data_IF_685009928036
#
_entry.id   IF_685009928036
#
_cell.length_a   1.000
_cell.length_b   1.000
_cell.length_c   1.000
_cell.angle_alpha   90.00
_cell.angle_beta   90.00
_cell.angle_gamma   90.00
#
_symmetry.space_group_name_H-M   'P 1'
#
loop_
_entity.id
_entity.type
_entity.pdbx_description
1 polymer ?
#
# COMPACT_ATOMS: atom_id res chain seq x y z
N UNK A 1 -28.66 -5.99 -58.34
CA UNK A 1 -27.87 -6.38 -57.43
C UNK A 1 -27.96 -4.76 -56.29
N UNK A 2 -28.60 -4.00 -56.64
CA UNK A 2 -28.52 -2.17 -55.72
C UNK A 2 -29.54 -2.23 -54.85
N UNK A 3 -30.43 -3.02 -54.96
CA UNK A 3 -31.72 -3.27 -53.98
C UNK A 3 -31.59 -3.40 -52.76
N UNK A 4 -30.50 -4.71 -52.50
CA UNK A 4 -30.15 -4.87 -51.03
C UNK A 4 -28.73 -4.41 -50.02
N UNK A 5 -27.85 -3.17 -50.94
CA UNK A 5 -27.07 -2.74 -50.25
C UNK A 5 -27.60 -1.18 -49.36
N UNK A 6 -29.38 -0.93 -49.62
CA UNK A 6 -29.92 0.42 -49.50
C UNK A 6 -30.49 0.12 -47.77
N UNK A 7 -30.59 -1.18 -47.56
CA UNK A 7 -31.25 -1.78 -46.27
C UNK A 7 -30.10 -1.96 -45.06
N UNK A 8 -28.59 -2.08 -45.49
CA UNK A 8 -27.37 -2.56 -44.64
C UNK A 8 -27.30 -1.24 -44.23
N UNK A 9 -27.47 -0.27 -44.61
CA UNK A 9 -26.99 1.13 -44.16
C UNK A 9 -27.74 1.29 -42.85
N UNK A 10 -28.99 1.56 -42.67
CA UNK A 10 -29.62 1.28 -41.48
C UNK A 10 -29.65 0.70 -40.83
N UNK A 11 -29.27 -0.46 -40.79
CA UNK A 11 -29.04 -1.68 -39.73
C UNK A 11 -27.56 -1.66 -39.20
N UNK A 12 -26.88 -0.53 -40.25
CA UNK A 12 -25.35 -0.58 -39.69
C UNK A 12 -25.02 0.66 -39.06
N UNK A 13 -25.97 1.93 -39.19
CA UNK A 13 -26.38 3.03 -38.52
C UNK A 13 -26.90 2.20 -36.76
N UNK A 14 -27.58 1.77 -36.81
CA UNK A 14 -28.28 1.23 -35.33
C UNK A 14 -27.23 0.63 -34.71
N UNK A 15 -26.33 -0.48 -35.47
CA UNK A 15 -25.34 -0.87 -34.73
C UNK A 15 -24.36 -0.03 -34.14
N UNK A 16 -23.93 1.25 -35.13
CA UNK A 16 -22.91 2.27 -34.18
C UNK A 16 -23.90 3.02 -32.69
N UNK A 17 -24.80 3.03 -32.96
CA UNK A 17 -25.20 3.76 -32.03
C UNK A 17 -25.49 3.13 -30.88
N UNK A 18 -25.57 1.54 -30.88
CA UNK A 18 -25.59 0.60 -29.84
C UNK A 18 -24.45 0.54 -29.06
N UNK A 19 -22.89 0.81 -29.48
CA UNK A 19 -22.05 1.12 -28.82
C UNK A 19 -21.79 2.14 -28.64
N UNK A 20 -22.37 3.44 -28.67
CA UNK A 20 -22.30 4.78 -28.04
C UNK A 20 -22.46 4.80 -26.99
N UNK A 21 -23.62 4.14 -26.21
CA UNK A 21 -24.33 3.91 -25.05
C UNK A 21 -23.94 3.15 -24.27
N UNK A 22 -22.90 2.09 -24.28
CA UNK A 22 -22.31 1.16 -23.37
C UNK A 22 -20.39 1.80 -22.55
N UNK A 23 -20.52 2.62 -23.29
CA UNK A 23 -19.25 3.66 -22.46
C UNK A 23 -20.22 5.32 -21.37
N UNK A 24 -21.39 4.58 -21.39
CA UNK A 24 -21.75 5.71 -19.54
C UNK A 24 -20.66 5.30 -18.86
N UNK A 25 -19.63 5.80 -18.42
CA UNK A 25 -18.74 6.00 -17.33
C UNK A 25 -19.51 5.89 -16.35
N UNK A 26 -19.58 4.80 -15.65
CA UNK A 26 -20.52 4.72 -14.54
C UNK A 26 -20.39 6.08 -13.44
N UNK A 27 -20.65 6.82 -13.44
CA UNK A 27 -21.05 8.20 -12.65
C UNK A 27 -21.45 7.34 -11.42
N UNK A 28 -20.32 7.02 -10.55
CA UNK A 28 -20.34 6.13 -9.27
C UNK A 28 -20.70 7.70 -8.27
N UNK A 29 -21.68 7.39 -7.48
CA UNK A 29 -22.41 8.03 -6.82
C UNK A 29 -21.37 8.06 -5.29
N UNK A 30 -19.96 7.33 -5.93
CA UNK A 30 -19.39 7.27 -4.26
C UNK A 30 -18.82 9.23 -4.37
N UNK A 31 -18.61 9.71 -5.28
CA UNK A 31 -18.02 10.88 -5.54
C UNK A 31 -18.36 11.71 -4.45
N UNK A 32 -20.02 11.70 -4.12
CA UNK A 32 -20.98 12.70 -3.24
C UNK A 32 -21.02 12.15 -2.28
N UNK A 33 -21.12 10.23 -2.03
CA UNK A 33 -21.19 9.40 -0.75
C UNK A 33 -20.60 9.68 0.27
N UNK A 34 -18.95 10.22 -0.06
CA UNK A 34 -18.19 10.46 1.49
C UNK A 34 -18.02 11.51 1.62
N UNK A 35 -18.54 12.47 1.13
CA UNK A 35 -18.75 13.81 1.84
C UNK A 35 -20.57 13.45 3.06
N UNK A 36 -19.76 13.10 4.42
CA UNK A 36 -20.04 13.28 5.49
C UNK A 36 -20.65 14.50 4.86
N UNK A 37 -21.42 15.20 5.55
CA UNK A 37 -22.05 16.11 5.79
C UNK A 37 -21.66 17.34 6.70
N UNK A 38 -20.03 17.56 6.34
CA UNK A 38 -19.38 17.99 7.15
C UNK A 38 -20.25 19.43 8.04
N UNK A 39 -20.61 19.02 9.14
CA UNK A 39 -20.73 19.75 10.57
C UNK A 39 -19.86 21.23 10.33
N UNK A 40 -20.29 22.24 9.83
CA UNK A 40 -19.51 23.34 9.53
C UNK A 40 -18.41 23.75 10.52
N UNK A 41 -18.98 23.13 11.81
CA UNK A 41 -17.60 23.42 13.15
C UNK A 41 -16.38 22.81 12.86
N UNK A 42 -15.86 21.74 11.67
CA UNK A 42 -14.98 21.19 11.51
C UNK A 42 -14.55 21.55 10.18
N UNK A 43 -14.07 22.50 9.55
CA UNK A 43 -13.60 22.84 8.00
C UNK A 43 -12.49 21.59 7.57
N UNK A 44 -12.91 20.85 6.88
CA UNK A 44 -12.10 19.68 6.09
C UNK A 44 -11.47 20.55 4.93
N UNK A 45 -9.86 20.62 5.32
CA UNK A 45 -8.74 20.93 4.34
C UNK A 45 -8.26 20.25 3.64
N UNK A 46 -8.36 20.38 2.23
CA UNK A 46 -7.61 18.95 1.05
C UNK A 46 -6.24 19.96 0.44
N UNK A 47 -5.46 19.60 1.08
CA UNK A 47 -3.79 19.98 0.93
C UNK A 47 -3.57 19.10 -0.12
N UNK A 48 -2.50 19.25 -1.12
CA UNK A 48 -1.22 18.45 -1.82
C UNK A 48 -0.32 18.51 -1.16
N UNK A 49 -0.09 17.04 -0.28
CA UNK A 49 1.25 16.81 -0.10
C UNK A 49 2.51 17.21 -0.70
N UNK A 50 3.14 17.69 -1.21
CA UNK A 50 3.95 17.81 -2.36
C UNK A 50 5.59 17.35 -2.02
N UNK A 51 5.58 17.48 -0.64
CA UNK A 51 6.49 17.41 0.11
C UNK A 51 7.07 15.57 0.18
N UNK A 52 6.00 14.78 -0.18
CA UNK A 52 6.18 13.17 0.32
C UNK A 52 5.44 12.28 -0.83
N UNK A 53 4.40 13.40 -2.05
CA UNK A 53 4.54 13.13 -3.18
C UNK A 53 5.21 13.32 -4.25
N UNK A 54 6.47 11.76 -4.12
CA UNK A 54 7.44 12.23 -4.63
C UNK A 54 7.27 10.79 -5.87
N UNK A 55 8.06 11.17 -7.15
CA UNK A 55 8.29 10.32 -7.96
C UNK A 55 8.49 8.36 -7.59
N UNK A 56 7.93 7.63 -8.05
CA UNK A 56 7.59 6.60 -7.85
C UNK A 56 6.51 5.89 -7.26
N UNK A 57 6.31 4.85 -6.31
CA UNK A 57 4.95 4.50 -5.86
C UNK A 57 5.37 4.38 -4.28
N UNK A 58 3.87 5.75 -3.80
CA UNK A 58 3.80 5.66 -2.67
C UNK A 58 2.41 4.90 -2.44
N UNK A 59 2.07 4.23 -0.89
CA UNK A 59 1.40 3.38 -0.70
C UNK A 59 0.95 3.21 0.63
N UNK A 60 0.00 2.62 1.10
CA UNK A 60 -0.03 2.35 2.23
C UNK A 60 0.20 3.03 4.00
N UNK A 61 -0.16 4.52 3.60
CA UNK A 61 -0.04 5.23 5.17
C UNK A 61 -0.64 4.28 6.34
N UNK A 62 0.48 5.29 7.51
CA UNK A 62 0.11 4.67 8.63
C UNK A 62 0.33 5.95 9.47
N UNK A 63 -0.17 6.25 10.31
CA UNK A 63 -0.28 7.15 11.19
C UNK A 63 1.15 6.65 12.08
N UNK A 64 2.04 7.53 12.66
CA UNK A 64 3.79 7.22 13.70
C UNK A 64 3.54 8.03 14.07
N UNK A 65 3.21 8.46 15.43
CA UNK A 65 4.03 9.23 16.54
C UNK A 65 3.36 10.50 15.75
N UNK A 66 4.34 11.95 15.66
CA UNK A 66 3.97 12.88 15.63
C UNK A 66 4.16 13.20 13.62
N UNK A 67 3.94 12.07 13.13
CA UNK A 67 3.85 11.83 11.78
C UNK A 67 3.03 10.89 10.85
N UNK A 68 3.54 10.75 9.58
CA UNK A 68 3.45 9.17 8.51
C UNK A 68 4.36 8.59 8.36
N UNK A 69 4.10 7.43 8.43
CA UNK A 69 4.78 6.55 7.78
C UNK A 69 3.91 6.45 6.72
N UNK A 70 5.41 5.68 5.53
CA UNK A 70 4.07 4.97 4.45
C UNK A 70 5.37 4.30 3.57
N UNK A 71 4.83 3.31 2.75
CA UNK A 71 5.96 2.63 1.67
C UNK A 71 5.65 3.41 0.55
N UNK A 72 7.43 3.38 0.32
CA UNK A 72 8.07 3.74 -1.29
C UNK A 72 8.71 3.18 -2.20
N UNK A 73 8.68 2.84 -3.51
CA UNK A 73 9.71 2.81 -4.14
C UNK A 73 10.51 3.95 -4.87
N UNK A 74 10.56 5.14 -3.91
CA UNK A 74 11.48 5.86 -4.59
C UNK A 74 12.94 6.41 -4.47
N UNK A 75 13.35 5.24 -3.99
CA UNK A 75 15.29 5.16 -4.06
C UNK A 75 15.28 4.54 -5.44
N UNK A 76 16.28 5.52 -6.40
CA UNK A 76 16.91 5.63 -7.52
C UNK A 76 17.55 4.52 -7.75
N UNK A 77 18.74 4.55 -6.92
CA UNK A 77 19.63 3.67 -7.08
C UNK A 77 19.72 2.04 -6.30
N UNK A 78 18.90 1.79 -5.95
CA UNK A 78 18.14 0.27 -5.42
C UNK A 78 18.43 -1.38 -6.41
N UNK A 79 18.33 -2.05 -6.17
CA UNK A 79 17.85 -3.33 -6.66
C UNK A 79 16.44 -3.50 -6.81
N UNK A 80 15.75 -3.74 -8.19
CA UNK A 80 14.96 -3.78 -8.95
C UNK A 80 13.97 -5.15 -8.46
N UNK A 81 12.49 -4.78 -8.57
CA UNK A 81 12.18 -5.92 -8.40
C UNK A 81 11.72 -6.20 -9.93
N UNK A 82 11.69 -7.42 -10.45
CA UNK A 82 11.71 -8.03 -12.09
C UNK A 82 10.08 -7.99 -12.30
N UNK A 83 9.26 -7.71 -11.37
CA UNK A 83 7.54 -7.80 -11.59
C UNK A 83 7.27 -6.38 -12.38
N UNK A 84 7.69 -5.42 -11.39
CA UNK A 84 7.40 -3.97 -11.64
C UNK A 84 7.88 -2.94 -12.11
N UNK A 85 9.43 -3.67 -12.04
CA UNK A 85 10.66 -3.14 -12.87
C UNK A 85 11.20 -1.61 -12.05
N UNK A 86 10.70 -1.17 -10.49
CA UNK A 86 10.60 -0.29 -9.61
C UNK A 86 11.91 -1.05 -8.45
N UNK A 87 12.21 0.00 -7.74
CA UNK A 87 13.34 -0.22 -6.96
C UNK A 87 12.27 -1.00 -5.45
N UNK A 88 12.91 -1.61 -5.08
CA UNK A 88 12.29 -2.51 -3.61
C UNK A 88 11.35 -1.93 -2.73
N UNK A 89 10.16 -1.79 -2.45
CA UNK A 89 9.90 -0.97 -1.86
C UNK A 89 10.02 -0.66 -0.15
N UNK A 90 10.39 0.35 0.56
CA UNK A 90 11.17 0.50 1.94
C UNK A 90 9.97 1.57 2.42
N UNK A 91 10.15 1.81 3.65
CA UNK A 91 9.23 2.71 4.34
C UNK A 91 9.97 3.85 4.72
N UNK A 92 9.24 5.07 4.80
CA UNK A 92 9.49 6.17 4.92
C UNK A 92 8.53 7.22 5.80
N UNK A 93 9.40 8.01 6.53
CA UNK A 93 8.81 8.65 7.35
C UNK A 93 8.83 10.25 7.06
N UNK A 94 7.36 10.78 7.48
CA UNK A 94 7.78 12.42 7.57
C UNK A 94 6.89 12.53 8.98
N UNK A 95 7.66 13.89 9.33
CA UNK A 95 6.97 14.44 10.65
C UNK A 95 6.00 15.52 10.18
N UNK A 96 4.95 15.54 10.90
CA UNK A 96 3.76 17.01 11.14
C UNK A 96 4.43 18.12 11.53
N UNK A 97 4.41 19.13 10.29
CA UNK A 97 4.52 20.89 10.75
C UNK A 97 3.43 20.96 12.03
N UNK A 98 3.49 21.92 12.43
CA UNK A 98 2.03 22.45 13.73
C UNK A 98 1.50 22.95 12.81
N UNK A 99 0.72 22.97 11.20
CA UNK A 99 -0.41 23.16 10.49
C UNK A 99 -0.38 22.22 9.80
N UNK A 100 0.06 20.71 10.48
CA UNK A 100 -0.63 19.42 9.81
C UNK A 100 0.66 18.73 8.31
N UNK A 101 1.48 19.64 7.89
CA UNK A 101 1.80 19.97 6.98
C UNK A 101 3.68 18.53 6.90
N UNK A 102 3.56 17.19 5.96
CA UNK A 102 4.21 16.46 6.22
C UNK A 102 5.71 17.14 5.50
N UNK A 103 6.86 17.31 6.48
CA UNK A 103 8.22 17.40 6.34
C UNK A 103 8.88 16.35 4.73
N UNK A 104 9.90 17.00 4.27
CA UNK A 104 11.06 15.96 3.60
C UNK A 104 10.86 14.66 4.30
N UNK A 105 10.69 13.26 3.30
CA UNK A 105 10.65 11.98 3.97
C UNK A 105 11.80 11.49 4.35
N UNK A 106 11.86 10.46 4.99
CA UNK A 106 13.33 10.25 5.45
C UNK A 106 13.22 9.16 5.50
N UNK A 107 13.69 7.75 5.37
CA UNK A 107 14.06 6.73 4.80
C UNK A 107 13.98 6.18 6.24
N UNK A 108 12.87 5.04 6.69
CA UNK A 108 13.15 4.54 7.93
C UNK A 108 13.21 2.97 7.88
N UNK A 109 14.34 1.90 9.02
CA UNK A 109 14.19 1.23 9.05
C UNK A 109 14.17 0.37 10.36
N UNK A 110 13.95 -0.48 10.55
CA UNK A 110 13.59 -0.75 12.07
C UNK A 110 14.79 -1.58 12.74
N UNK A 111 15.80 -1.83 11.82
CA UNK A 111 16.89 -2.68 12.40
C UNK A 111 17.97 -2.90 11.03
N UNK A 112 18.95 -1.61 11.17
CA UNK A 112 20.05 -1.70 9.70
C UNK A 112 20.97 -2.66 10.16
N UNK A 113 21.31 -3.38 10.80
CA UNK A 113 21.30 -4.66 10.77
C UNK A 113 20.99 -5.89 10.02
N UNK A 114 19.71 -6.21 9.80
CA UNK A 114 18.86 -6.93 9.28
C UNK A 114 17.33 -6.02 8.43
N UNK A 115 18.02 -5.49 7.38
CA UNK A 115 17.33 -5.06 6.58
C UNK A 115 16.78 -6.17 5.48
N UNK A 116 15.82 -5.84 5.07
CA UNK A 116 15.42 -6.81 3.95
C UNK A 116 16.38 -6.13 2.79
N UNK A 117 16.49 -7.17 1.60
CA UNK A 117 16.70 -6.61 0.29
C UNK A 117 15.67 -6.90 -0.82
N UNK A 118 14.61 -7.13 -0.15
CA UNK A 118 13.27 -6.77 -0.96
C UNK A 118 12.17 -6.40 -0.10
N UNK A 119 10.97 -6.12 -0.91
CA UNK A 119 9.72 -5.21 -0.66
C UNK A 119 9.71 -5.40 1.47
N UNK A 120 9.67 -4.24 1.81
CA UNK A 120 8.89 -3.96 3.12
C UNK A 120 8.15 -3.32 3.17
N UNK A 121 7.05 -3.14 4.23
CA UNK A 121 5.64 -3.13 4.59
C UNK A 121 4.52 -3.95 3.76
N UNK A 122 3.48 -3.36 3.85
CA UNK A 122 2.59 -2.17 4.99
C UNK A 122 3.32 -2.31 6.41
N UNK A 123 2.85 -1.51 6.84
CA UNK A 123 3.39 -1.23 8.68
C UNK A 123 2.07 -1.31 9.32
N UNK A 124 1.68 -1.38 10.52
CA UNK A 124 1.29 -0.77 11.49
C UNK A 124 1.33 -1.09 12.84
N UNK A 125 1.41 -0.55 13.32
CA UNK A 125 1.47 0.02 15.31
C UNK A 125 0.67 -0.14 16.27
N UNK A 126 1.42 -0.25 17.65
CA UNK A 126 0.30 0.02 18.47
C UNK A 126 0.12 1.38 19.06
N UNK A 127 -0.43 1.38 20.01
CA UNK A 127 -1.46 3.15 20.28
C UNK A 127 -0.44 3.55 20.77
N UNK A 128 0.83 2.74 21.92
CA UNK A 128 1.73 3.64 22.36
C UNK A 128 2.97 3.45 21.72
N UNK A 129 2.59 3.24 20.37
CA UNK A 129 4.12 3.10 19.44
C UNK A 129 5.46 2.36 20.12
N UNK A 130 5.06 1.04 20.82
CA UNK A 130 6.05 0.28 21.12
C UNK A 130 6.55 -1.18 20.46
N UNK A 131 5.30 -1.25 19.60
CA UNK A 131 4.59 -2.59 18.97
C UNK A 131 4.85 -2.07 17.54
N UNK A 132 5.23 -2.83 16.94
CA UNK A 132 4.88 -2.40 15.01
C UNK A 132 5.30 -3.94 14.42
N UNK A 133 3.71 -4.01 13.35
CA UNK A 133 3.60 -5.71 12.30
C UNK A 133 4.28 -4.76 10.98
N UNK A 134 4.92 -5.64 10.35
CA UNK A 134 5.38 -5.25 8.97
C UNK A 134 5.49 -6.66 7.90
N UNK A 135 4.72 -6.59 7.24
CA UNK A 135 4.83 -7.14 5.74
C UNK A 135 6.18 -7.68 5.21
N UNK A 136 6.80 -8.78 4.92
CA UNK A 136 8.07 -8.49 3.98
C UNK A 136 7.93 -9.80 3.44
N UNK A 137 8.64 -9.73 2.22
CA UNK A 137 9.06 -10.69 1.37
C UNK A 137 9.23 -11.79 2.26
N UNK A 138 9.08 -13.51 1.87
CA UNK A 138 9.73 -14.44 2.56
C UNK A 138 11.17 -14.47 2.33
N UNK A 139 11.79 -13.89 2.87
CA UNK A 139 13.29 -14.07 2.96
C UNK A 139 14.32 -14.53 4.29
N UNK A 140 15.15 -15.57 3.95
CA UNK A 140 16.26 -15.89 5.10
C UNK A 140 17.81 -15.56 4.82
N UNK A 141 17.96 -14.88 5.63
CA UNK A 141 19.17 -14.39 5.48
C UNK A 141 20.23 -14.03 3.90
N UNK A 142 19.05 -13.31 3.20
CA UNK A 142 19.33 -12.74 1.96
C UNK A 142 18.62 -13.42 0.43
N UNK A 143 18.16 -14.65 1.54
CA UNK A 143 17.83 -15.90 -0.18
C UNK A 143 16.40 -16.20 0.09
N UNK A 144 15.45 -15.92 -0.79
CA UNK A 144 13.83 -16.23 -0.66
C UNK A 144 13.73 -17.10 -0.91
N UNK A 145 12.69 -17.42 -0.02
CA UNK A 145 12.35 -18.77 0.16
C UNK A 145 10.97 -18.84 -0.90
N UNK A 146 10.87 -19.77 -1.46
CA UNK A 146 9.81 -19.71 -2.42
C UNK A 146 8.61 -21.21 -1.65
N UNK A 147 7.60 -21.13 -2.37
CA UNK A 147 6.62 -22.03 -1.99
C UNK A 147 6.91 -23.09 -2.60
N UNK A 148 6.25 -24.36 -2.47
CA UNK A 148 6.03 -25.31 -3.48
C UNK A 148 6.10 -25.08 -4.57
N UNK A 149 5.64 -24.24 -5.12
CA UNK A 149 5.45 -23.72 -6.47
C UNK A 149 6.38 -22.96 -7.14
N UNK A 150 7.44 -22.66 -6.17
CA UNK A 150 8.11 -21.64 -6.58
C UNK A 150 8.15 -20.12 -6.65
N UNK A 151 7.19 -19.71 -5.88
CA UNK A 151 6.82 -18.59 -5.94
C UNK A 151 7.33 -17.75 -4.66
N UNK A 152 7.90 -16.76 -4.45
CA UNK A 152 7.85 -15.89 -3.08
C UNK A 152 6.63 -15.50 -1.97
N UNK A 153 6.74 -15.99 -1.25
CA UNK A 153 5.47 -15.68 -0.21
C UNK A 153 5.84 -14.70 0.47
N UNK A 154 4.60 -13.95 1.34
CA UNK A 154 4.88 -12.62 2.10
C UNK A 154 4.55 -13.19 3.50
N UNK A 155 5.39 -12.56 4.26
CA UNK A 155 5.20 -12.62 6.00
C UNK A 155 4.82 -11.60 6.83
N UNK A 156 4.25 -11.90 7.81
CA UNK A 156 4.64 -10.76 8.75
C UNK A 156 4.92 -11.26 10.18
N UNK A 157 6.10 -9.83 10.59
CA UNK A 157 6.89 -9.89 11.50
C UNK A 157 6.78 -8.56 12.41
N UNK A 158 6.38 -8.93 13.73
CA UNK A 158 6.49 -8.23 14.83
C UNK A 158 7.86 -7.65 15.05
N UNK A 159 7.94 -6.39 15.44
CA UNK A 159 8.92 -5.75 15.94
C UNK A 159 8.93 -4.91 17.64
N UNK A 160 9.50 -4.92 18.34
CA UNK A 160 9.47 -3.98 19.81
C UNK A 160 10.38 -2.91 19.65
N UNK A 161 9.94 -1.66 20.17
CA UNK A 161 10.94 -0.49 20.30
C UNK A 161 11.18 -0.92 21.78
N UNK A 162 12.87 -1.58 22.09
CA UNK A 162 13.08 -1.48 23.34
C UNK A 162 14.42 0.23 23.49
N UNK A 163 14.98 -0.20 24.42
CA UNK A 163 16.20 0.48 24.64
C UNK A 163 17.45 0.63 24.08
N UNK A 164 18.13 0.93 22.96
CA UNK A 164 17.43 2.62 22.49
C UNK A 164 17.09 2.29 21.32
N UNK A 165 16.53 1.40 20.70
CA UNK A 165 15.98 0.75 19.96
C UNK A 165 14.84 -0.18 19.29
N UNK A 166 14.66 -0.55 18.20
CA UNK A 166 13.87 -1.36 18.22
C UNK A 166 14.31 -2.90 17.97
N UNK A 167 13.71 -3.65 18.36
CA UNK A 167 14.28 -5.27 18.53
C UNK A 167 14.46 -5.43 16.84
N UNK A 168 14.84 -6.89 16.55
CA UNK A 168 15.58 -7.63 15.47
C UNK A 168 13.57 -7.97 15.22
N UNK A 169 13.09 -7.66 14.03
CA UNK A 169 11.79 -7.98 13.35
C UNK A 169 12.12 -9.64 13.16
N UNK A 170 10.80 -10.68 14.38
CA UNK A 170 10.24 -11.57 14.59
C UNK A 170 9.47 -12.22 13.38
N UNK A 171 9.59 -13.45 13.14
CA UNK A 171 7.96 -14.01 12.66
C UNK A 171 7.24 -14.18 13.02
N UNK A 172 5.87 -13.90 12.90
CA UNK A 172 4.67 -14.85 13.77
C UNK A 172 4.18 -16.11 13.52
N UNK A 173 3.30 -16.61 14.43
CA UNK A 173 4.02 -18.63 14.36
C UNK A 173 2.41 -18.36 13.52
N UNK A 174 1.64 -17.56 12.92
CA UNK A 174 0.55 -17.90 11.93
C UNK A 174 1.07 -18.03 10.65
N UNK A 175 2.32 -17.81 10.37
CA UNK A 175 2.82 -17.56 9.03
C UNK A 175 3.22 -18.83 8.48
N UNK A 176 3.53 -19.02 7.20
CA UNK A 176 4.10 -20.21 5.97
C UNK A 176 4.83 -20.23 4.81
N UNK A 177 5.82 -20.33 4.79
CA UNK A 177 6.53 -20.97 3.65
C UNK A 177 5.46 -20.84 2.13
N UNK A 178 3.95 -21.61 3.03
CA UNK A 178 3.07 -22.24 1.55
C UNK A 178 2.58 -21.15 1.37
N UNK A 179 1.98 -19.92 1.98
CA UNK A 179 0.76 -18.98 1.67
C UNK A 179 1.92 -17.89 2.36
N UNK A 180 0.76 -16.47 1.83
CA UNK A 180 1.18 -15.08 2.35
C UNK A 180 0.14 -14.49 3.46
N UNK A 181 0.63 -13.97 4.33
CA UNK A 181 0.34 -12.98 5.25
C UNK A 181 0.72 -11.89 4.65
N UNK A 182 -0.19 -10.97 4.59
CA UNK A 182 0.22 -9.23 4.88
C UNK A 182 -0.86 -8.72 4.88
N UNK A 183 -0.50 -7.36 4.97
CA UNK A 183 -1.31 -5.90 5.20
C UNK A 183 -1.73 -6.28 6.76
N UNK A 184 -1.12 -6.11 7.67
CA UNK A 184 -1.32 -6.11 9.29
C UNK A 184 -2.26 -4.66 9.74
N UNK A 185 -3.18 -5.01 10.33
CA UNK A 185 -4.19 -3.84 10.74
C UNK A 185 -4.24 -4.24 12.35
N UNK A 186 -3.64 -3.29 13.30
CA UNK A 186 -4.03 -3.40 14.62
C UNK A 186 -5.49 -3.03 15.20
N UNK A 187 -5.97 -3.64 16.01
CA UNK A 187 -7.16 -2.52 16.55
C UNK A 187 -6.64 -2.05 18.00
N UNK A 188 -7.56 -0.87 18.27
CA UNK A 188 -7.49 0.29 18.92
C UNK A 188 -6.96 0.27 20.66
N UNK A 189 -7.12 -1.02 20.76
CA UNK A 189 -7.09 -1.49 22.53
C UNK A 189 -5.43 -2.66 22.24
N UNK A 190 -4.96 -2.85 20.80
CA UNK A 190 -3.92 -3.88 20.66
C UNK A 190 -4.35 -5.14 20.78
N UNK A 191 -5.32 -5.57 20.68
CA UNK A 191 -5.53 -7.27 21.07
C UNK A 191 -6.07 -7.91 20.48
N UNK A 192 -6.31 -7.34 19.04
CA UNK A 192 -6.38 -8.53 17.75
C UNK A 192 -5.70 -7.40 16.66
N UNK A 193 -4.94 -8.59 16.18
CA UNK A 193 -4.09 -8.59 14.34
C UNK A 193 -5.17 -8.78 13.09
N UNK A 194 -5.72 -8.34 12.50
CA UNK A 194 -6.34 -8.03 11.58
C UNK A 194 -5.18 -8.27 10.44
N UNK A 195 -5.48 -9.23 9.72
CA UNK A 195 -4.51 -9.20 8.21
C UNK A 195 -5.37 -10.23 6.80
N UNK A 196 -4.51 -10.29 6.16
CA UNK A 196 -4.92 -10.93 4.63
C UNK A 196 -3.95 -11.77 4.15
N UNK A 197 -4.45 -12.92 4.05
CA UNK A 197 -3.98 -14.63 3.54
C UNK A 197 -4.96 -14.97 2.13
N UNK A 198 -3.95 -15.61 1.74
CA UNK A 198 -4.41 -16.85 0.52
C UNK A 198 -3.96 -17.99 0.66
N UNK A 199 -4.44 -18.67 2.10
CA UNK A 199 -4.07 -19.69 2.59
C UNK A 199 -5.30 -20.66 1.76
#
# INVERSE_FOLDING_TARGET
MFRKLILLLPLLLLACAATLSAQQSSKSKSKDRFREKDDRRYPVRIINADEINQEGSDYAPAYYKEGIMFVSSREKNGPRDPKTNQTYSELYYAFFDYNGDPSFPQKFEFNEMKKSSYHEGPVCFSRDNKVAFITRNNNKDGVVKANKSGKSTLKIYETRYGRPDWTRPAELPFNSDDYSCMHPSLSADGSKLFFASDM
#
